data_IF_226497013594
#
_entry.id   IF_226497013594
#
_cell.length_a   1.000
_cell.length_b   1.000
_cell.length_c   1.000
_cell.angle_alpha   90.00
_cell.angle_beta   90.00
_cell.angle_gamma   90.00
#
_symmetry.space_group_name_H-M   'P 1'
#
loop_
_entity.id
_entity.type
_entity.pdbx_description
1 polymer ?
#
# COMPACT_ATOMS: atom_id res chain seq x y z
N UNK A 1 -11.18 -10.92 -16.38
CA UNK A 1 -10.06 -10.32 -16.11
C UNK A 1 -9.03 -9.41 -16.92
N UNK A 2 -8.98 -8.26 -15.76
CA UNK A 2 -8.23 -7.13 -16.53
C UNK A 2 -6.75 -7.74 -17.27
N UNK A 3 -5.98 -7.33 -17.91
CA UNK A 3 -4.83 -7.34 -18.17
C UNK A 3 -4.02 -6.72 -18.34
N UNK A 4 -2.58 -6.48 -17.63
CA UNK A 4 -1.45 -5.58 -17.86
C UNK A 4 -0.71 -5.95 -18.59
N UNK A 5 -0.58 -5.57 -19.78
CA UNK A 5 -0.06 -6.28 -21.18
C UNK A 5 -0.90 -7.48 -21.56
N UNK A 6 0.26 -9.06 -21.09
CA UNK A 6 0.41 -10.26 -21.74
C UNK A 6 -0.45 -10.91 -20.35
N UNK A 7 -0.38 -10.41 -19.15
CA UNK A 7 -0.50 -11.06 -17.64
C UNK A 7 -1.79 -10.73 -17.36
N UNK A 8 -2.83 -11.64 -16.47
CA UNK A 8 -4.39 -11.48 -16.11
C UNK A 8 -3.92 -11.09 -15.08
N UNK A 9 -4.15 -9.78 -14.29
CA UNK A 9 -4.18 -9.79 -12.84
C UNK A 9 -5.51 -9.34 -12.19
N UNK A 10 -5.58 -9.34 -11.40
CA UNK A 10 -6.82 -8.97 -10.61
C UNK A 10 -6.45 -7.65 -9.91
N UNK A 11 -7.56 -6.75 -10.20
CA UNK A 11 -7.58 -5.07 -9.76
C UNK A 11 -8.16 -5.35 -8.14
N UNK A 12 -7.43 -5.01 -6.86
CA UNK A 12 -8.13 -4.70 -5.89
C UNK A 12 -8.43 -3.37 -5.71
N UNK A 13 -8.00 -2.64 -6.10
CA UNK A 13 -8.06 -1.25 -5.57
C UNK A 13 -7.45 -0.20 -7.13
N UNK A 14 -8.55 1.05 -7.04
CA UNK A 14 -7.63 1.35 -8.62
C UNK A 14 -8.15 2.77 -8.16
N UNK A 15 -7.54 3.80 -8.65
CA UNK A 15 -7.44 5.50 -8.96
C UNK A 15 -8.18 5.91 -10.31
N UNK A 16 -8.12 5.02 -11.11
CA UNK A 16 -8.92 5.18 -12.80
C UNK A 16 -10.27 5.62 -12.59
N UNK A 17 -10.05 6.70 -13.21
CA UNK A 17 -11.28 7.63 -13.86
C UNK A 17 -11.63 6.99 -15.66
N UNK A 18 -13.01 6.85 -15.37
CA UNK A 18 -13.39 6.86 -16.99
C UNK A 18 -13.17 7.88 -17.66
N UNK A 19 -13.25 7.86 -19.10
CA UNK A 19 -12.85 9.37 -19.67
C UNK A 19 -14.06 9.86 -20.51
N UNK A 20 -15.17 9.50 -19.64
CA UNK A 20 -16.66 10.55 -19.45
C UNK A 20 -16.79 11.89 -18.75
N UNK A 21 -15.76 11.49 -17.63
CA UNK A 21 -15.41 11.95 -16.21
C UNK A 21 -14.93 13.74 -16.79
N UNK A 22 -15.40 14.85 -16.72
CA UNK A 22 -15.13 16.06 -16.92
C UNK A 22 -14.09 16.54 -15.85
N UNK A 23 -12.84 17.17 -16.27
CA UNK A 23 -11.99 17.23 -16.28
C UNK A 23 -11.46 18.04 -14.74
N UNK A 24 -12.06 18.51 -14.92
CA UNK A 24 -12.10 19.53 -13.32
C UNK A 24 -12.61 18.01 -12.19
N UNK A 25 -13.75 17.22 -12.16
CA UNK A 25 -14.14 16.38 -11.67
C UNK A 25 -12.97 15.08 -11.37
N UNK A 26 -11.60 15.53 -12.16
CA UNK A 26 -10.73 14.22 -12.05
C UNK A 26 -9.44 14.78 -10.93
N UNK A 27 -10.00 15.70 -10.03
CA UNK A 27 -9.11 16.26 -9.17
C UNK A 27 -9.11 15.84 -7.77
N UNK A 28 -8.96 14.83 -7.90
CA UNK A 28 -8.76 13.52 -6.52
C UNK A 28 -7.61 12.98 -6.30
N UNK A 29 -6.28 13.67 -5.98
CA UNK A 29 -5.29 13.43 -5.67
C UNK A 29 -5.01 12.34 -4.85
N UNK A 30 -4.24 11.42 -4.98
CA UNK A 30 -3.78 10.16 -4.18
C UNK A 30 -2.15 9.60 -3.99
N UNK A 31 -1.70 9.20 -2.74
CA UNK A 31 -1.09 8.94 -2.27
C UNK A 31 -0.63 7.20 -2.01
N UNK A 32 0.46 6.43 -2.49
CA UNK A 32 0.41 5.28 -1.72
C UNK A 32 1.73 5.60 -0.71
N UNK A 33 1.79 5.05 0.43
CA UNK A 33 2.56 4.70 1.37
C UNK A 33 2.73 3.20 1.81
N UNK A 34 4.03 2.70 1.22
CA UNK A 34 4.25 1.33 1.38
C UNK A 34 4.84 1.19 3.20
N UNK A 35 4.47 0.76 3.75
CA UNK A 35 4.98 -0.18 5.00
C UNK A 35 5.44 -1.17 4.51
N UNK A 36 6.91 -1.70 4.64
CA UNK A 36 7.71 -2.95 4.83
C UNK A 36 7.77 -3.06 6.44
N UNK A 37 7.20 -4.11 6.78
CA UNK A 37 7.32 -4.77 8.08
C UNK A 37 7.97 -6.04 7.65
N UNK A 38 9.42 -5.94 7.88
CA UNK A 38 10.52 -7.03 7.66
C UNK A 38 10.99 -7.18 8.88
N UNK A 39 11.42 -6.43 9.97
CA UNK A 39 12.09 -6.65 10.89
C UNK A 39 11.35 -6.10 12.52
N UNK A 40 11.25 -6.62 13.48
CA UNK A 40 11.04 -5.97 14.53
C UNK A 40 12.17 -5.92 15.79
N UNK A 41 12.03 -4.96 16.41
CA UNK A 41 13.00 -4.34 17.62
C UNK A 41 12.48 -5.48 18.60
N UNK A 42 13.58 -6.12 19.09
CA UNK A 42 13.64 -7.23 20.35
C UNK A 42 14.38 -7.07 21.33
N UNK A 43 14.47 -5.89 22.06
CA UNK A 43 15.93 -6.28 22.77
C UNK A 43 16.49 -7.12 24.11
N UNK A 44 17.42 -7.42 24.19
CA UNK A 44 17.37 -8.55 25.31
C UNK A 44 17.28 -6.99 26.85
N UNK A 45 17.25 -5.86 26.73
CA UNK A 45 17.87 -5.18 27.50
C UNK A 45 16.86 -3.81 27.73
N UNK A 46 16.17 -3.19 28.04
CA UNK A 46 15.27 -2.30 27.66
C UNK A 46 15.85 -0.56 27.18
N UNK A 47 16.90 -0.54 26.97
CA UNK A 47 17.68 0.51 26.21
C UNK A 47 18.72 -0.01 25.35
N UNK A 48 18.44 -1.00 25.10
CA UNK A 48 19.33 -1.78 23.69
C UNK A 48 18.28 -1.50 22.10
N UNK A 49 18.99 -2.09 20.75
CA UNK A 49 18.45 -2.71 19.79
C UNK A 49 18.41 -3.84 19.72
N UNK A 50 17.94 -4.71 18.96
CA UNK A 50 18.11 -5.98 18.21
C UNK A 50 16.91 -5.99 17.33
N UNK A 51 17.41 -6.31 15.90
CA UNK A 51 16.43 -6.06 15.43
C UNK A 51 16.40 -7.80 14.35
N UNK A 52 14.94 -8.70 14.81
CA UNK A 52 14.88 -9.57 14.32
C UNK A 52 13.86 -9.57 13.12
N UNK A 53 14.34 -10.73 12.31
CA UNK A 53 13.63 -10.81 11.01
C UNK A 53 11.78 -11.67 11.37
N UNK A 54 10.88 -10.84 10.69
CA UNK A 54 9.77 -11.20 10.92
C UNK A 54 9.65 -13.01 10.34
N UNK A 55 9.54 -13.87 10.80
CA UNK A 55 8.80 -15.28 10.11
C UNK A 55 8.32 -15.03 8.86
N UNK A 56 7.00 -14.16 8.20
CA UNK A 56 6.17 -13.84 7.35
C UNK A 56 6.32 -11.73 7.36
N UNK A 57 7.29 -11.92 6.48
CA UNK A 57 7.27 -10.11 6.42
C UNK A 57 6.26 -9.89 5.67
N UNK A 58 6.07 -8.64 5.66
CA UNK A 58 4.61 -8.42 5.20
C UNK A 58 4.77 -6.76 4.39
N UNK A 59 4.56 -6.40 3.45
CA UNK A 59 3.82 -5.21 2.80
C UNK A 59 2.69 -4.68 2.69
N UNK A 60 2.77 -3.73 3.19
CA UNK A 60 1.25 -3.12 3.64
C UNK A 60 1.34 -2.04 2.45
N UNK A 61 0.60 -1.81 1.38
CA UNK A 61 0.28 -0.60 0.82
C UNK A 61 -0.83 -0.04 0.90
N UNK A 62 -1.12 1.46 1.29
CA UNK A 62 -2.00 2.35 2.33
C UNK A 62 -1.90 3.58 1.11
N UNK A 63 -3.34 3.39 0.77
CA UNK A 63 -3.50 4.88 -0.30
C UNK A 63 -4.86 5.64 0.33
N UNK A 64 -3.76 6.75 0.48
CA UNK A 64 -4.88 8.12 1.03
C UNK A 64 -5.25 9.48 -0.37
N UNK A 65 -6.24 9.98 0.62
CA UNK A 65 -6.74 11.04 -0.30
C UNK A 65 -5.18 12.10 -0.05
N UNK A 66 -4.70 12.79 -1.38
CA UNK A 66 -3.72 13.82 -1.31
C UNK A 66 -4.20 14.72 -0.63
N UNK A 67 -5.49 15.23 -0.64
CA UNK A 67 -5.74 16.71 -0.09
C UNK A 67 -5.65 16.65 1.73
N UNK A 68 -6.35 15.74 2.02
CA UNK A 68 -6.70 15.28 3.80
C UNK A 68 -5.92 14.03 4.42
N UNK A 69 -5.09 13.87 3.27
CA UNK A 69 -4.20 12.34 4.22
C UNK A 69 -5.24 11.48 4.86
N UNK A 70 -6.88 11.42 4.31
CA UNK A 70 -7.65 10.37 5.17
C UNK A 70 -6.94 9.09 4.44
N UNK A 71 -7.27 7.94 4.80
CA UNK A 71 -7.02 6.94 4.37
C UNK A 71 -8.22 6.15 3.26
N UNK A 72 -8.31 5.88 2.37
CA UNK A 72 -9.27 5.38 1.41
C UNK A 72 -8.97 3.75 1.24
N UNK A 73 -7.77 3.30 1.21
CA UNK A 73 -7.89 1.83 0.99
C UNK A 73 -6.48 1.39 1.48
N UNK A 74 -6.42 -0.06 2.29
CA UNK A 74 -5.34 -0.44 2.87
C UNK A 74 -5.35 -2.26 2.52
N UNK A 75 -4.13 -2.55 2.31
CA UNK A 75 -3.75 -3.92 2.00
C UNK A 75 -2.68 -4.27 2.30
N UNK A 76 -2.24 -5.70 2.68
CA UNK A 76 -1.50 -6.58 2.97
C UNK A 76 -1.08 -7.11 2.43
N UNK A 77 0.11 -7.50 1.72
CA UNK A 77 0.61 -8.97 0.98
C UNK A 77 1.98 -9.17 2.02
N UNK A 78 1.52 -10.44 2.04
CA UNK A 78 2.78 -11.12 3.00
C UNK A 78 3.74 -12.20 1.86
N UNK A 79 4.66 -12.09 2.09
CA UNK A 79 5.79 -12.97 1.88
C UNK A 79 5.82 -14.43 1.52
N UNK A 80 5.52 -15.11 0.79
CA UNK A 80 5.35 -16.63 0.58
C UNK A 80 6.29 -17.50 0.97
#
# INVERSE_FOLDING_TARGET
PFKYGPRAVDIRWSTYYRSDIPRNHLLHPTYCVVQVNNVFNNPQDLRDTRWVAYPRPQAIFQYYDGRTGKLRYAESILAK
#
